data_IF_657185897959
#
_entry.id   IF_657185897959
#
_cell.length_a   1.000
_cell.length_b   1.000
_cell.length_c   1.000
_cell.angle_alpha   90.00
_cell.angle_beta   90.00
_cell.angle_gamma   90.00
#
_symmetry.space_group_name_H-M   'P 1'
#
loop_
_entity.id
_entity.type
_entity.pdbx_description
1 polymer ?
#
# COMPACT_ATOMS: atom_id res chain seq x y z
N UNK A 1 32.19 1.15 1.74
CA UNK A 1 31.33 2.32 1.76
C UNK A 1 30.56 2.78 0.57
N UNK A 2 29.29 2.13 0.50
CA UNK A 2 28.70 1.80 -0.41
C UNK A 2 27.62 3.77 -0.56
N UNK A 3 27.60 4.37 -1.27
CA UNK A 3 27.05 5.35 -1.73
C UNK A 3 25.33 5.60 -1.64
N UNK A 4 25.19 6.09 -0.98
CA UNK A 4 23.40 6.56 -0.87
C UNK A 4 22.88 6.62 -2.18
N UNK A 5 22.31 5.76 -2.77
CA UNK A 5 20.98 5.81 -4.01
C UNK A 5 20.47 7.08 -3.65
N UNK A 6 20.40 7.94 -4.23
CA UNK A 6 19.38 9.17 -4.44
C UNK A 6 18.22 8.55 -5.11
N UNK A 7 16.96 8.25 -4.47
CA UNK A 7 15.47 8.59 -5.33
C UNK A 7 15.55 9.79 -5.55
N UNK A 8 15.08 10.15 -6.86
CA UNK A 8 14.86 11.21 -7.11
C UNK A 8 12.95 11.64 -7.49
N UNK A 9 12.71 12.10 -5.71
CA UNK A 9 11.73 12.70 -5.95
C UNK A 9 12.19 14.19 -6.40
N UNK A 10 11.42 14.69 -8.01
CA UNK A 10 11.32 15.54 -8.15
C UNK A 10 9.70 15.50 -9.12
N UNK A 11 9.10 16.11 -8.52
CA UNK A 11 7.95 16.77 -9.21
C UNK A 11 7.90 18.08 -10.17
N UNK A 12 7.68 17.56 -11.47
CA UNK A 12 7.53 17.83 -12.80
C UNK A 12 6.19 17.82 -13.63
N UNK A 13 5.69 18.62 -13.58
CA UNK A 13 4.52 19.46 -14.35
C UNK A 13 4.45 18.42 -15.47
N UNK A 14 3.35 17.31 -16.07
CA UNK A 14 3.30 16.48 -17.27
C UNK A 14 3.75 15.15 -17.28
N UNK A 15 4.44 14.76 -16.21
CA UNK A 15 4.79 12.91 -16.06
C UNK A 15 3.71 12.13 -15.67
N UNK A 16 3.35 11.29 -16.82
CA UNK A 16 3.16 9.99 -17.02
C UNK A 16 3.12 9.52 -15.85
N UNK A 17 2.95 9.30 -14.20
CA UNK A 17 3.89 8.16 -13.45
C UNK A 17 4.00 6.90 -14.11
N UNK A 18 5.52 6.60 -13.09
CA UNK A 18 5.75 5.06 -13.89
C UNK A 18 4.47 4.27 -13.00
N UNK A 19 4.59 3.31 -13.94
CA UNK A 19 3.15 1.99 -13.08
C UNK A 19 4.15 1.84 -11.52
N UNK A 20 3.34 0.89 -10.81
CA UNK A 20 3.90 0.83 -9.66
C UNK A 20 3.41 -0.55 -9.28
N UNK A 21 4.10 -1.72 -9.50
CA UNK A 21 3.34 -2.91 -8.44
C UNK A 21 3.74 -3.24 -7.16
N UNK A 22 3.25 -3.10 -6.42
CA UNK A 22 3.36 -3.09 -4.49
C UNK A 22 3.33 -4.49 -4.50
N UNK A 23 4.15 -5.54 -3.79
CA UNK A 23 3.79 -6.54 -3.01
C UNK A 23 3.39 -6.81 -1.49
N UNK A 24 2.46 -7.35 -0.96
CA UNK A 24 2.66 -7.30 0.01
C UNK A 24 3.05 -8.95 0.51
N UNK A 25 3.93 -8.80 1.64
CA UNK A 25 5.22 -9.70 2.11
C UNK A 25 4.91 -10.25 3.73
N UNK A 26 5.10 -11.11 3.97
CA UNK A 26 5.28 -11.64 5.46
C UNK A 26 6.79 -12.27 5.59
N UNK A 27 7.04 -12.45 4.88
CA UNK A 27 8.63 -13.06 5.42
C UNK A 27 9.54 -12.76 4.65
N UNK A 28 11.05 -13.55 4.51
CA UNK A 28 12.13 -13.03 3.50
C UNK A 28 11.73 -13.72 2.60
N UNK A 29 11.59 -14.55 1.95
CA UNK A 29 10.92 -15.74 1.42
C UNK A 29 10.18 -14.72 0.31
N UNK A 30 9.38 -14.72 0.80
CA UNK A 30 8.14 -13.93 0.12
C UNK A 30 8.73 -12.03 -0.47
N UNK A 31 9.98 -11.84 0.16
CA UNK A 31 10.60 -10.76 -0.12
C UNK A 31 11.35 -10.90 -1.72
N UNK A 32 11.93 -12.24 -1.67
CA UNK A 32 13.01 -12.77 -2.39
C UNK A 32 12.15 -12.74 -3.97
N UNK A 33 11.03 -13.31 -3.85
CA UNK A 33 10.15 -13.97 -4.66
C UNK A 33 9.44 -12.82 -5.56
N UNK A 34 9.25 -11.91 -4.63
CA UNK A 34 8.81 -10.59 -5.18
C UNK A 34 9.35 -9.83 -5.71
N UNK A 35 10.87 -9.67 -5.94
CA UNK A 35 11.55 -9.26 -6.13
C UNK A 35 12.26 -9.90 -7.31
N UNK A 36 12.33 -10.93 -7.38
CA UNK A 36 12.15 -11.93 -8.21
C UNK A 36 11.37 -11.87 -9.75
N UNK A 37 9.97 -11.91 -9.24
CA UNK A 37 8.66 -11.61 -9.95
C UNK A 37 8.85 -10.17 -10.66
N UNK A 38 9.88 -9.00 -10.47
CA UNK A 38 9.72 -7.65 -10.63
C UNK A 38 8.80 -6.98 -10.38
N UNK A 39 8.54 -7.13 -8.85
CA UNK A 39 7.63 -6.48 -7.89
C UNK A 39 8.95 -4.38 -8.01
N UNK A 40 7.65 -3.34 -7.85
CA UNK A 40 8.69 -2.24 -7.54
C UNK A 40 8.87 -1.75 -6.00
N UNK A 41 8.20 -2.41 -5.22
CA UNK A 41 7.92 -2.00 -3.79
C UNK A 41 6.85 -3.32 -2.97
N UNK A 42 8.01 -3.33 -1.63
CA UNK A 42 7.16 -4.14 -0.61
C UNK A 42 6.56 -3.61 0.15
N UNK A 43 5.27 -4.03 0.63
CA UNK A 43 4.79 -3.23 1.82
C UNK A 43 4.78 -5.02 2.99
N UNK A 44 5.18 -4.71 3.86
CA UNK A 44 5.76 -5.50 5.14
C UNK A 44 4.58 -5.35 6.02
N UNK A 45 3.88 -6.52 6.30
CA UNK A 45 2.85 -6.69 7.60
C UNK A 45 2.94 -8.24 7.94
N UNK A 46 2.40 -8.20 9.31
CA UNK A 46 2.27 -9.79 10.23
C UNK A 46 0.60 -9.81 10.05
N UNK A 47 0.56 -10.79 10.20
CA UNK A 47 -1.07 -11.54 10.09
C UNK A 47 -1.10 -12.57 11.30
N UNK A 48 -1.87 -11.87 12.32
CA UNK A 48 -2.48 -12.77 13.57
C UNK A 48 -2.97 -14.40 13.39
N UNK A 49 -1.79 -15.30 13.62
CA UNK A 49 -2.70 -16.79 13.72
C UNK A 49 -4.34 -16.35 14.51
N UNK A 50 -5.35 -16.91 13.79
CA UNK A 50 -6.48 -16.74 13.95
C UNK A 50 -7.68 -16.00 12.58
N UNK A 51 -6.78 -15.93 12.39
CA UNK A 51 -7.26 -14.94 10.80
C UNK A 51 -8.06 -15.80 9.83
N UNK A 52 -8.11 -16.94 10.36
CA UNK A 52 -9.42 -17.96 9.76
C UNK A 52 -10.34 -17.91 9.09
N UNK A 53 -10.75 -16.42 9.84
CA UNK A 53 -12.61 -16.54 9.62
C UNK A 53 -12.83 -15.03 9.02
N UNK A 54 -11.63 -14.20 8.38
CA UNK A 54 -11.66 -13.02 7.95
C UNK A 54 -11.79 -13.09 6.05
N UNK A 55 -12.81 -12.23 5.98
CA UNK A 55 -13.21 -12.33 4.54
C UNK A 55 -11.83 -11.74 3.52
N UNK A 56 -11.01 -10.58 4.21
CA UNK A 56 -9.82 -9.99 4.03
C UNK A 56 -9.07 -9.95 4.54
N UNK A 57 -7.51 -10.54 4.94
CA UNK A 57 -6.46 -10.47 5.53
C UNK A 57 -5.58 -9.38 5.43
N UNK A 58 -6.40 -7.84 4.78
CA UNK A 58 -5.92 -7.05 5.11
C UNK A 58 -6.50 -6.33 6.36
N UNK A 59 -7.49 -6.58 6.73
CA UNK A 59 -8.13 -6.72 8.48
C UNK A 59 -7.73 -6.84 9.50
N UNK A 60 -6.85 -8.06 9.60
CA UNK A 60 -6.13 -8.86 10.42
C UNK A 60 -4.74 -8.52 10.63
N UNK A 61 -4.12 -7.27 9.08
CA UNK A 61 -3.13 -6.85 9.29
C UNK A 61 -2.17 -6.46 10.23
N UNK A 62 -0.93 -6.39 11.11
CA UNK A 62 -0.58 -5.13 11.83
C UNK A 62 0.52 -5.12 11.92
N UNK A 63 1.43 -3.87 12.68
CA UNK A 63 2.68 -3.95 12.91
C UNK A 63 3.61 -5.30 13.21
N UNK A 64 4.55 -5.61 12.23
CA UNK A 64 5.46 -6.25 12.17
C UNK A 64 6.92 -6.42 13.42
N UNK A 65 7.36 -7.35 13.79
CA UNK A 65 8.04 -7.13 14.73
C UNK A 65 9.30 -6.04 13.97
N UNK A 66 9.86 -5.48 14.78
CA UNK A 66 10.97 -4.89 14.00
C UNK A 66 12.50 -5.76 13.16
N UNK A 67 12.65 -6.96 13.89
CA UNK A 67 13.74 -8.04 13.33
C UNK A 67 13.04 -8.64 12.16
N UNK A 68 11.92 -9.11 11.58
CA UNK A 68 11.50 -9.26 10.46
C UNK A 68 11.41 -8.29 9.62
N UNK A 69 11.53 -7.11 9.70
CA UNK A 69 11.70 -5.75 8.83
C UNK A 69 13.21 -5.72 8.68
N UNK A 70 14.19 -5.76 9.51
CA UNK A 70 15.45 -5.90 9.47
C UNK A 70 15.88 -7.16 8.43
N UNK A 71 15.01 -8.57 8.12
CA UNK A 71 15.61 -9.71 7.80
C UNK A 71 14.76 -9.07 6.45
N UNK A 72 13.63 -8.58 6.00
CA UNK A 72 13.12 -8.21 4.52
C UNK A 72 14.38 -7.39 4.05
N UNK A 73 14.86 -6.33 4.44
CA UNK A 73 15.50 -5.57 4.38
C UNK A 73 16.67 -6.21 3.72
N UNK A 74 17.07 -7.05 4.23
CA UNK A 74 18.55 -7.88 4.10
C UNK A 74 18.31 -8.68 3.14
N UNK A 75 17.23 -9.44 2.76
CA UNK A 75 16.49 -10.37 1.86
C UNK A 75 16.33 -9.78 0.16
N UNK A 76 16.08 -8.56 0.27
CA UNK A 76 15.71 -7.85 -1.14
C UNK A 76 15.97 -6.46 -1.20
N UNK A 77 16.67 -5.70 -2.20
CA UNK A 77 17.03 -4.31 -2.88
C UNK A 77 15.72 -3.43 -2.59
N UNK A 78 14.72 -4.21 -3.05
CA UNK A 78 13.45 -3.49 -2.83
C UNK A 78 13.04 -2.44 -1.99
N UNK A 79 12.57 -1.19 -2.42
CA UNK A 79 11.71 -0.23 -0.94
C UNK A 79 11.00 -0.90 -0.17
N UNK A 80 11.04 -0.94 0.82
CA UNK A 80 10.25 -1.42 1.55
C UNK A 80 9.42 -0.09 2.89
N UNK A 81 8.11 -0.68 2.36
CA UNK A 81 7.12 -0.31 3.37
C UNK A 81 6.60 -0.62 4.57
N UNK A 82 6.21 -0.36 5.51
CA UNK A 82 6.48 -1.08 7.03
C UNK A 82 4.53 -0.17 7.23
N UNK A 83 3.64 -1.49 7.69
CA UNK A 83 2.28 -1.47 8.16
C UNK A 83 2.43 -0.88 9.78
N UNK A 84 2.44 -0.04 10.10
CA UNK A 84 1.95 0.76 11.33
C UNK A 84 0.58 0.80 11.73
N UNK A 85 0.04 -0.22 12.79
CA UNK A 85 -0.93 -0.40 13.00
C UNK A 85 -1.29 -2.04 14.40
N UNK A 86 -1.15 -1.20 15.48
CA UNK A 86 -1.32 -1.92 17.04
C UNK A 86 -2.75 -2.81 17.06
N UNK A 87 -3.65 -2.46 16.62
CA UNK A 87 -4.71 -3.80 16.97
C UNK A 87 -5.37 -3.71 15.58
N UNK A 88 -6.14 -4.50 15.56
CA UNK A 88 -7.36 -4.46 14.18
C UNK A 88 -8.21 -3.07 13.63
N UNK A 89 -8.09 -2.29 14.87
CA UNK A 89 -8.78 -1.09 14.42
C UNK A 89 -8.53 0.18 13.55
N UNK A 90 -8.83 0.72 13.12
CA UNK A 90 -8.39 1.86 12.42
C UNK A 90 -8.53 3.92 13.27
N UNK A 91 -9.01 3.04 14.04
CA UNK A 91 -8.80 4.73 15.85
C UNK A 91 -7.53 4.40 16.62
N UNK A 92 -7.13 5.50 17.28
CA UNK A 92 -5.49 5.32 17.44
C UNK A 92 -5.78 6.03 19.01
N UNK A 93 -5.08 6.09 20.04
CA UNK A 93 -5.28 6.83 21.26
C UNK A 93 -3.55 7.97 21.14
N UNK A 94 -3.27 8.83 22.01
CA UNK A 94 -2.25 9.08 22.52
C UNK A 94 -1.40 8.40 23.08
N UNK A 95 -1.33 7.57 23.91
CA UNK A 95 -0.59 6.71 23.92
C UNK A 95 -0.12 5.62 22.90
N UNK A 96 -1.33 5.35 21.86
CA UNK A 96 -0.99 4.81 21.18
C UNK A 96 -0.19 5.18 19.82
N UNK A 97 -0.12 6.58 19.46
CA UNK A 97 0.27 7.47 18.77
C UNK A 97 1.99 7.80 19.27
N UNK A 98 2.25 7.57 20.56
CA UNK A 98 3.58 7.07 21.31
C UNK A 98 4.39 5.72 20.66
N UNK A 99 3.47 4.74 20.73
CA UNK A 99 3.96 3.60 20.60
C UNK A 99 3.93 3.77 18.95
N UNK A 100 3.07 3.90 18.34
CA UNK A 100 3.51 3.95 16.47
C UNK A 100 4.46 4.56 16.44
N UNK A 101 4.84 6.06 17.12
CA UNK A 101 6.03 6.68 16.44
C UNK A 101 7.32 6.03 17.23
N UNK A 102 7.51 4.86 18.42
CA UNK A 102 8.60 4.38 18.57
C UNK A 102 8.90 2.96 17.29
N UNK A 103 7.68 2.25 17.32
CA UNK A 103 7.83 1.35 16.16
C UNK A 103 8.19 1.49 14.66
N UNK A 104 8.23 3.36 14.54
CA UNK A 104 8.58 3.77 13.17
C UNK A 104 9.93 3.95 13.12
N UNK A 105 10.40 4.37 14.43
CA UNK A 105 11.87 4.52 14.39
C UNK A 105 12.59 3.30 14.63
N UNK A 106 12.11 2.35 14.94
CA UNK A 106 12.50 0.75 15.03
C UNK A 106 12.69 0.23 13.80
N UNK A 107 11.65 0.64 12.91
CA UNK A 107 11.72 0.02 11.80
C UNK A 107 12.42 0.66 10.34
N UNK A 108 12.60 1.85 10.63
CA UNK A 108 13.81 2.81 9.80
C UNK A 108 14.70 2.41 10.12
N UNK A 109 15.02 2.35 11.61
CA UNK A 109 16.72 2.24 12.41
C UNK A 109 16.69 0.41 10.99
N UNK A 110 15.52 -0.57 11.46
CA UNK A 110 15.83 -1.57 10.47
C UNK A 110 16.13 -1.80 8.80
N UNK A 111 16.02 -0.62 8.36
CA UNK A 111 16.52 -0.45 7.15
C UNK A 111 14.80 0.21 6.14
N UNK A 112 13.63 0.15 6.58
CA UNK A 112 13.13 0.84 6.22
C UNK A 112 13.15 2.16 5.26
N UNK A 113 12.00 2.06 4.31
CA UNK A 113 11.71 3.63 3.42
C UNK A 113 11.02 4.18 3.36
N UNK A 114 10.20 3.73 4.21
CA UNK A 114 8.91 4.31 4.09
C UNK A 114 7.73 3.21 5.34
N UNK A 115 6.58 4.06 5.39
CA UNK A 115 5.17 3.45 6.66
C UNK A 115 4.20 3.32 5.64
N UNK A 116 3.60 2.71 6.14
CA UNK A 116 1.87 3.09 5.66
C UNK A 116 1.16 2.79 6.87
N UNK A 117 0.11 3.55 6.97
CA UNK A 117 -0.93 3.56 8.08
C UNK A 117 -2.28 4.67 7.60
N UNK A 118 -2.94 4.08 8.55
CA UNK A 118 -4.42 5.12 8.24
C UNK A 118 -4.97 4.84 9.15
N UNK A 119 -5.75 5.99 9.85
CA UNK A 119 -6.75 6.14 11.04
C UNK A 119 -8.16 7.33 10.68
N UNK A 120 -8.73 6.47 11.42
CA UNK A 120 -10.24 7.43 11.06
C UNK A 120 -10.58 7.77 12.33
N UNK A 121 -10.77 8.72 12.90
CA UNK A 121 -11.55 9.33 14.01
C UNK A 121 -13.21 8.56 14.59
N UNK A 122 -13.67 8.99 15.76
CA UNK A 122 -14.75 8.29 16.23
C UNK A 122 -15.97 8.36 15.09
N UNK A 123 -15.94 9.55 13.97
CA UNK A 123 -17.05 9.93 13.72
C UNK A 123 -16.52 9.06 11.93
N UNK A 124 -15.83 8.42 11.68
CA UNK A 124 -15.49 7.57 10.60
C UNK A 124 -14.70 8.70 9.52
N UNK A 125 -14.26 9.84 9.76
CA UNK A 125 -13.64 10.71 8.93
C UNK A 125 -12.13 10.41 9.17
N UNK A 126 -11.44 10.61 8.37
CA UNK A 126 -10.41 10.63 8.52
C UNK A 126 -9.44 11.76 9.88
N UNK A 127 -8.30 11.02 10.19
CA UNK A 127 -8.22 12.03 11.49
C UNK A 127 -6.96 12.31 10.97
N UNK A 128 -6.86 13.41 10.05
CA UNK A 128 -5.58 14.38 9.67
C UNK A 128 -5.13 14.77 10.71
N UNK A 129 -5.19 15.36 11.82
CA UNK A 129 -4.41 15.71 12.86
C UNK A 129 -3.49 14.64 13.36
N UNK A 130 -3.56 13.42 13.62
CA UNK A 130 -3.02 12.25 14.13
C UNK A 130 -2.60 11.93 12.80
N UNK A 131 -2.80 11.54 11.60
CA UNK A 131 -2.23 11.26 10.34
C UNK A 131 -0.90 12.32 10.56
N UNK A 132 -1.25 13.53 10.20
CA UNK A 132 0.17 14.88 10.28
C UNK A 132 1.07 14.62 11.15
N UNK A 133 0.55 14.42 12.38
CA UNK A 133 1.61 14.42 13.66
C UNK A 133 2.61 13.25 13.57
N UNK A 134 2.14 12.11 13.23
CA UNK A 134 2.98 10.49 13.06
C UNK A 134 3.63 11.20 11.59
N UNK A 135 3.60 12.15 10.74
CA UNK A 135 3.92 12.03 9.66
C UNK A 135 5.26 12.99 9.89
N UNK A 136 4.86 14.34 10.79
CA UNK A 136 6.05 15.15 11.10
C UNK A 136 6.72 14.53 12.00
N UNK A 137 6.56 13.23 12.80
CA UNK A 137 7.64 12.87 13.56
C UNK A 137 8.16 12.11 13.05
N UNK A 138 8.39 10.96 12.09
CA UNK A 138 8.70 10.30 11.20
C UNK A 138 9.73 10.94 9.71
N UNK A 139 8.87 12.03 9.08
CA UNK A 139 9.23 12.99 8.01
C UNK A 139 10.19 11.53 6.92
N UNK A 140 9.47 10.82 6.86
CA UNK A 140 9.67 9.36 5.72
C UNK A 140 8.39 9.43 4.78
N UNK A 141 8.56 9.12 3.59
CA UNK A 141 7.77 8.80 2.82
C UNK A 141 6.32 8.17 3.07
N UNK A 142 5.06 7.92 2.98
CA UNK A 142 4.11 6.84 3.41
C UNK A 142 2.93 6.89 2.92
N UNK A 143 2.14 5.80 2.98
CA UNK A 143 0.93 5.91 2.17
C UNK A 143 -0.42 5.55 3.25
N UNK A 144 -1.40 5.87 2.87
CA UNK A 144 -2.71 5.63 3.59
C UNK A 144 -3.22 4.16 3.41
N UNK A 145 -3.54 3.81 3.99
CA UNK A 145 -3.84 1.94 4.44
C UNK A 145 -5.42 2.71 3.72
N UNK A 146 -6.13 1.14 3.64
CA UNK A 146 -7.46 1.08 3.54
C UNK A 146 -8.26 1.37 4.58
N UNK A 147 -8.13 1.93 5.37
CA UNK A 147 -8.65 2.50 6.14
C UNK A 147 -9.55 3.79 5.47
N UNK A 148 -8.84 4.37 4.32
CA UNK A 148 -9.53 5.42 3.58
C UNK A 148 -11.04 4.59 3.05
N UNK A 149 -11.06 3.23 2.76
CA UNK A 149 -12.80 2.46 2.11
C UNK A 149 -13.65 2.40 3.08
N UNK A 150 -13.25 2.49 4.53
CA UNK A 150 -13.71 2.91 5.67
C UNK A 150 -14.55 4.28 6.30
N UNK A 151 -14.10 5.00 5.45
CA UNK A 151 -14.56 6.36 5.79
C UNK A 151 -15.80 6.75 5.40
N UNK A 152 -16.63 6.99 6.31
CA UNK A 152 -18.01 7.49 5.78
C UNK A 152 -18.76 8.60 4.69
N UNK A 153 -18.06 9.42 4.28
CA UNK A 153 -18.31 10.15 3.16
C UNK A 153 -16.15 9.69 2.83
N UNK A 154 -17.04 9.02 1.11
CA UNK A 154 -15.66 8.79 0.30
C UNK A 154 -15.18 10.27 -0.50
N UNK A 155 -15.84 11.04 -0.52
CA UNK A 155 -15.60 12.40 -1.11
C UNK A 155 -14.48 13.58 -0.34
N UNK A 156 -15.58 13.25 0.98
CA UNK A 156 -14.27 14.26 2.38
C UNK A 156 -13.30 13.55 2.42
N UNK A 157 -13.26 12.82 2.74
CA UNK A 157 -11.87 11.50 2.93
C UNK A 157 -11.36 12.08 2.21
N UNK A 158 -11.35 11.87 0.64
CA UNK A 158 -10.39 12.72 -0.99
C UNK A 158 -9.39 13.56 -0.54
N UNK A 159 -10.98 14.57 -0.42
CA UNK A 159 -10.15 16.17 0.25
C UNK A 159 -9.37 16.43 1.44
N UNK A 160 -9.40 14.97 2.23
CA UNK A 160 -8.35 15.17 3.73
C UNK A 160 -7.42 14.47 3.26
N UNK A 161 -7.52 13.59 2.90
CA UNK A 161 -6.29 12.07 3.07
C UNK A 161 -5.23 13.06 2.06
N UNK A 162 -5.38 13.72 0.69
CA UNK A 162 -4.70 14.14 -0.44
C UNK A 162 -3.78 15.56 -0.02
N UNK A 163 -4.26 15.85 1.22
CA UNK A 163 -3.90 17.27 1.44
C UNK A 163 -3.05 17.30 2.82
N UNK A 164 -2.89 15.78 3.44
CA UNK A 164 -1.67 15.16 3.77
C UNK A 164 0.11 15.16 3.96
N UNK A 165 0.47 15.60 4.65
CA UNK A 165 2.03 16.22 4.35
C UNK A 165 2.88 14.98 4.26
N UNK A 166 3.58 14.78 2.82
CA UNK A 166 4.41 13.23 3.17
C UNK A 166 3.81 12.65 2.43
N UNK A 167 2.19 12.33 1.98
CA UNK A 167 1.50 11.62 1.86
C UNK A 167 1.98 11.16 0.39
N UNK A 168 2.53 10.24 -0.09
CA UNK A 168 2.85 9.47 -1.06
C UNK A 168 1.87 8.46 -1.91
N UNK A 169 0.98 8.21 -1.44
CA UNK A 169 -0.17 6.99 -1.69
C UNK A 169 -0.82 7.02 -1.17
N UNK A 170 -2.12 6.28 -1.57
CA UNK A 170 -3.78 5.72 -0.59
C UNK A 170 -3.83 4.44 -1.10
N UNK A 171 -3.75 3.64 -0.33
CA UNK A 171 -4.33 2.58 -0.82
C UNK A 171 -5.84 2.19 -0.71
N UNK A 172 -6.40 2.12 -2.13
CA UNK A 172 -8.09 2.23 -1.76
C UNK A 172 -8.45 0.74 -2.89
N UNK A 173 -9.83 0.47 -2.44
CA UNK A 173 -10.23 -0.55 -3.22
C UNK A 173 -11.76 0.11 -4.28
N UNK A 174 -11.72 1.26 -3.78
CA UNK A 174 -13.29 2.17 -3.89
C UNK A 174 -14.04 1.57 -3.37
N UNK A 175 -14.23 0.41 -2.18
CA UNK A 175 -15.18 -0.03 -1.08
C UNK A 175 -14.57 -0.31 -0.03
N UNK A 176 -15.49 -0.37 1.07
CA UNK A 176 -15.31 -1.12 1.99
C UNK A 176 -14.81 -2.54 2.04
N UNK A 177 -15.88 -3.17 1.05
CA UNK A 177 -15.84 -4.67 0.44
C UNK A 177 -14.62 -5.35 -0.36
N UNK A 178 -14.25 -4.48 -1.06
CA UNK A 178 -12.98 -5.27 -2.10
C UNK A 178 -13.33 -4.11 -3.06
N UNK A 179 -12.14 -4.35 -4.11
CA UNK A 179 -12.24 -3.92 -5.22
C UNK A 179 -13.33 -4.49 -6.78
N UNK A 180 -13.81 -5.61 -5.88
CA UNK A 180 -14.99 -6.00 -6.97
C UNK A 180 -16.28 -5.36 -6.75
N UNK A 181 -16.43 -4.92 -5.51
CA UNK A 181 -17.83 -3.34 -5.74
C UNK A 181 -17.69 -2.38 -5.70
N UNK A 182 -15.66 -1.75 -5.60
CA UNK A 182 -15.45 -0.61 -5.41
C UNK A 182 -14.90 -0.13 -7.01
N UNK A 183 -14.78 -0.93 -7.74
CA UNK A 183 -13.56 -0.83 -9.30
C UNK A 183 -14.35 0.30 -9.94
N UNK A 184 -15.83 0.69 -10.32
CA UNK A 184 -16.09 1.61 -10.90
C UNK A 184 -15.96 3.00 -9.62
N UNK A 185 -16.17 3.18 -8.61
CA UNK A 185 -15.79 3.79 -7.65
C UNK A 185 -14.33 4.72 -7.84
N UNK A 186 -13.10 3.30 -8.24
CA UNK A 186 -12.06 3.64 -8.61
C UNK A 186 -11.81 4.79 -9.53
N UNK A 187 -12.47 4.23 -10.56
CA UNK A 187 -12.29 5.02 -12.14
C UNK A 187 -13.22 5.86 -12.27
N UNK A 188 -14.35 6.51 -11.30
CA UNK A 188 -15.13 7.84 -11.09
C UNK A 188 -13.90 8.69 -10.08
N UNK A 189 -13.46 7.84 -9.41
CA UNK A 189 -11.79 8.62 -8.45
C UNK A 189 -10.94 9.62 -9.50
N UNK A 190 -10.48 8.99 -10.71
CA UNK A 190 -9.84 9.32 -11.03
C UNK A 190 -9.55 9.99 -12.43
N UNK A 191 -11.61 9.61 -12.97
CA UNK A 191 -11.64 10.59 -13.61
C UNK A 191 -12.29 12.23 -13.22
N UNK A 192 -12.70 12.22 -11.96
CA UNK A 192 -12.68 13.56 -11.09
C UNK A 192 -11.57 14.26 -10.61
N UNK A 193 -10.63 13.78 -10.14
CA UNK A 193 -9.35 14.16 -9.71
C UNK A 193 -7.81 13.80 -10.12
N UNK A 194 -7.73 14.40 -11.47
CA UNK A 194 -6.25 14.18 -11.71
C UNK A 194 -4.82 13.52 -10.33
N UNK A 195 -4.83 14.31 -9.36
CA UNK A 195 -4.35 13.97 -8.63
C UNK A 195 -4.85 12.45 -7.54
N UNK A 196 -5.86 11.68 -7.88
CA UNK A 196 -5.85 10.26 -7.59
C UNK A 196 -5.10 9.69 -8.67
N UNK A 197 -4.78 9.85 -10.26
CA UNK A 197 -4.13 9.26 -11.08
C UNK A 197 -2.06 8.92 -10.68
N UNK A 198 -1.88 10.11 -9.69
CA UNK A 198 -1.08 10.27 -9.14
C UNK A 198 -0.49 9.38 -7.43
N UNK A 199 -1.79 9.64 -6.55
CA UNK A 199 -1.94 9.01 -5.41
C UNK A 199 -2.26 7.96 -5.20
N UNK A 200 -4.10 7.09 -5.62
CA UNK A 200 -4.65 5.94 -5.67
C UNK A 200 -3.21 4.83 -6.40
N UNK A 201 -3.28 4.02 -5.03
CA UNK A 201 -3.09 2.56 -5.14
C UNK A 201 -4.42 1.47 -5.55
N UNK A 202 -4.51 1.18 -6.54
CA UNK A 202 -5.71 -0.01 -6.57
C UNK A 202 -5.07 -1.36 -5.54
N UNK A 203 -6.28 -1.34 -4.69
CA UNK A 203 -5.66 -2.52 -3.72
C UNK A 203 -7.22 -3.25 -2.89
N UNK A 204 -6.95 -4.41 -2.14
CA UNK A 204 -8.17 -5.08 -1.41
C UNK A 204 -8.81 -5.95 -2.58
N UNK A 205 -7.91 -6.31 -3.21
CA UNK A 205 -8.89 -8.01 -4.27
C UNK A 205 -9.06 -7.27 -5.39
N UNK A 206 -7.72 -6.60 -6.12
CA UNK A 206 -7.96 -6.53 -7.41
C UNK A 206 -7.45 -7.80 -8.10
N UNK A 207 -8.54 -8.10 -9.29
CA UNK A 207 -7.85 -8.90 -10.15
C UNK A 207 -7.61 -8.26 -11.58
N UNK A 208 -7.00 -9.47 -12.49
CA UNK A 208 -6.57 -9.05 -13.11
C UNK A 208 -7.70 -8.47 -14.38
N UNK A 209 -8.83 -8.63 -14.65
CA UNK A 209 -9.69 -8.44 -15.33
C UNK A 209 -10.14 -7.05 -15.12
N UNK A 210 -9.53 -6.38 -13.93
CA UNK A 210 -9.53 -4.94 -13.59
C UNK A 210 -8.44 -3.99 -14.37
N UNK A 211 -7.21 -4.78 -14.17
CA UNK A 211 -6.22 -4.02 -14.47
C UNK A 211 -6.04 -2.79 -15.74
N UNK A 212 -6.83 -3.44 -16.97
CA UNK A 212 -7.13 -2.59 -18.14
C UNK A 212 -7.84 -1.75 -18.20
N UNK A 213 -8.78 -1.52 -17.44
CA UNK A 213 -9.62 -0.50 -16.65
C UNK A 213 -8.64 0.45 -15.86
N UNK A 214 -8.32 0.08 -15.16
CA UNK A 214 -7.71 0.79 -14.07
C UNK A 214 -6.68 1.59 -14.92
N UNK A 215 -5.91 1.16 -15.60
CA UNK A 215 -4.65 1.51 -16.04
C UNK A 215 -5.47 2.74 -17.53
N UNK A 216 -6.52 2.63 -18.03
CA UNK A 216 -7.05 3.49 -19.13
C UNK A 216 -7.83 4.52 -18.68
N UNK A 217 -8.17 4.43 -16.97
CA UNK A 217 -8.71 5.73 -16.76
C UNK A 217 -7.36 6.51 -15.90
N UNK A 218 -6.11 5.97 -15.74
CA UNK A 218 -4.65 6.87 -15.72
C UNK A 218 -4.16 6.23 -14.37
N UNK A 219 -4.70 5.04 -13.44
CA UNK A 219 -4.76 4.47 -12.25
C UNK A 219 -3.75 3.23 -12.72
N UNK A 220 -2.68 3.63 -12.17
CA UNK A 220 -1.01 2.74 -12.73
C UNK A 220 -0.68 2.17 -11.85
N UNK A 221 -0.84 2.28 -10.66
CA UNK A 221 -0.37 1.80 -9.17
C UNK A 221 -1.29 0.99 -8.45
N UNK A 222 -0.48 -0.42 -8.60
CA UNK A 222 -1.45 -1.84 -7.90
C UNK A 222 -0.59 -2.30 -6.40
N UNK A 223 -1.55 -2.76 -5.63
CA UNK A 223 -0.92 -3.26 -4.40
C UNK A 223 -1.19 -4.77 -4.45
N UNK A 224 -0.77 -5.55 -4.66
CA UNK A 224 -1.35 -7.10 -4.33
C UNK A 224 -0.98 -8.01 -3.84
N UNK A 225 -1.52 -9.07 -3.18
CA UNK A 225 -1.36 -9.77 -1.82
C UNK A 225 -1.34 -11.42 -1.84
N UNK A 226 -2.80 -11.75 -1.80
CA UNK A 226 -3.59 -13.17 -2.08
C UNK A 226 -3.16 -13.40 -3.71
N UNK A 227 -3.10 -12.22 -4.75
CA UNK A 227 -3.12 -12.80 -6.16
C UNK A 227 -2.09 -13.09 -6.32
N UNK A 228 -0.82 -13.09 -5.69
CA UNK A 228 0.26 -13.74 -6.23
C UNK A 228 0.91 -14.85 -4.91
N UNK A 229 -0.50 -15.65 -4.07
CA UNK A 229 0.08 -16.84 -3.71
C UNK A 229 -0.75 -17.72 -4.04
N UNK A 230 -0.15 -19.29 -4.71
CA UNK A 230 -1.12 -20.13 -4.81
C UNK A 230 -1.79 -20.11 -3.83
N UNK A 231 -3.61 -20.34 -5.01
CA UNK A 231 -4.72 -20.33 -3.97
C UNK A 231 -5.19 -19.39 -3.10
N UNK A 232 -4.87 -18.52 -3.40
CA UNK A 232 -5.07 -17.37 -2.66
C UNK A 232 -4.81 -17.67 -1.18
N UNK A 233 -3.84 -18.20 -0.69
CA UNK A 233 -3.96 -18.27 0.77
C UNK A 233 -2.64 -17.66 1.49
N UNK A 234 -2.96 -16.74 2.90
CA UNK A 234 -2.42 -16.13 3.45
C UNK A 234 -1.28 -17.31 4.65
N UNK A 235 -1.55 -18.13 4.25
CA UNK A 235 -1.23 -18.87 5.68
C UNK A 235 -0.69 -20.12 5.32
N UNK A 236 -1.01 -20.60 4.17
CA UNK A 236 -0.56 -21.99 3.12
C UNK A 236 0.32 -22.00 1.76
N UNK A 237 0.81 -20.71 1.68
CA UNK A 237 1.41 -20.11 0.60
C UNK A 237 2.24 -19.23 0.50
N UNK A 238 3.40 -19.06 0.44
CA UNK A 238 4.21 -18.12 -0.08
C UNK A 238 4.05 -17.37 -1.04
N UNK A 239 4.55 -16.03 -1.21
CA UNK A 239 4.65 -15.31 -2.62
C UNK A 239 5.27 -16.41 -3.92
N UNK A 240 4.62 -15.94 -5.07
CA UNK A 240 4.61 -16.80 -6.00
C UNK A 240 5.74 -15.58 -6.93
N UNK A 241 6.70 -16.10 -7.71
CA UNK A 241 7.47 -15.27 -8.30
C UNK A 241 7.01 -15.53 -9.39
N UNK A 242 6.90 -16.18 -10.15
CA UNK A 242 5.83 -16.71 -11.52
C UNK A 242 4.50 -15.61 -11.65
N UNK A 243 3.90 -15.60 -10.37
CA UNK A 243 2.38 -14.81 -9.77
C UNK A 243 2.85 -13.52 -10.21
N UNK A 244 3.69 -13.15 -9.64
CA UNK A 244 4.51 -11.48 -9.41
C UNK A 244 4.49 -11.23 -10.59
N UNK A 245 5.46 -12.05 -11.78
CA UNK A 245 5.57 -11.89 -12.67
C UNK A 245 4.94 -11.37 -13.74
N UNK A 246 3.75 -12.55 -13.26
CA UNK A 246 2.29 -12.31 -14.71
C UNK A 246 2.01 -11.18 -13.94
N UNK A 247 1.83 -10.54 -13.30
CA UNK A 247 0.87 -9.40 -12.38
C UNK A 247 1.96 -7.91 -13.18
N UNK A 248 3.03 -7.79 -13.19
CA UNK A 248 4.13 -7.24 -13.66
C UNK A 248 3.70 -7.33 -14.92
N UNK A 249 3.71 -8.06 -15.73
CA UNK A 249 3.64 -8.09 -17.58
C UNK A 249 1.98 -7.79 -17.99
N UNK A 250 1.50 -7.88 -17.14
CA UNK A 250 -0.13 -7.87 -17.46
C UNK A 250 -0.34 -5.83 -17.34
N UNK A 251 0.39 -5.73 -16.23
CA UNK A 251 0.36 -4.02 -15.83
C UNK A 251 1.47 -3.32 -17.10
N UNK A 252 2.32 -3.76 -17.12
CA UNK A 252 3.33 -3.43 -18.53
C UNK A 252 2.87 -3.70 -19.60
N UNK A 253 1.66 -4.37 -20.13
CA UNK A 253 1.37 -4.32 -21.78
C UNK A 253 -0.46 -3.74 -21.31
N UNK A 254 -1.18 -3.42 -20.31
CA UNK A 254 -2.17 -2.48 -19.98
C UNK A 254 -1.21 -0.98 -20.11
N UNK A 255 -0.20 -0.85 -19.81
CA UNK A 255 0.43 0.77 -19.48
C UNK A 255 0.71 1.05 -21.31
N UNK A 256 1.51 -0.16 -21.82
CA UNK A 256 1.84 0.14 -23.31
C UNK A 256 0.77 0.40 -24.16
N UNK A 257 -0.56 -0.52 -23.89
CA UNK A 257 -1.57 -0.19 -24.72
C UNK A 257 -2.58 1.00 -24.89
N UNK A 258 -2.58 1.73 -23.22
CA UNK A 258 -3.13 2.92 -23.12
C UNK A 258 -2.11 3.70 -23.64
N UNK A 259 -1.24 4.16 -23.37
CA UNK A 259 0.06 4.74 -24.52
C UNK A 259 -0.21 5.17 -26.09
N UNK A 260 -0.92 4.09 -26.73
CA UNK A 260 -1.26 3.75 -28.38
C UNK A 260 -2.21 4.18 -28.52
N UNK A 261 -3.09 4.37 -27.65
CA UNK A 261 -4.71 4.30 -27.94
C UNK A 261 -4.63 5.98 -27.71
#
# INVERSE_FOLDING_TARGET
MASPRHCPIVSDNGRNMDPLLEVRVLNAADAEAAEAGGADRLLVVTVSDGASGWTDPADAARSPEPALVSSLCRASDLPVRVLLRLDGGETTTGAGLVRLAGLASDYLAAGAEGLAYGFLDTDLEIDTELCAELADRTRVPWTFTRAFDRALDPRRAWRRVKALPGLDGVLTAGSALGAEQGHESLLLLAGADPVATELAIAAGGVRAEHVPWLVRSGLRRLHVGTAVRQGGSWTKAYTDAALVRSWRLLLDDAVQRARTS
#
